data_IF_345073413490
#
_entry.id   IF_345073413490
#
_cell.length_a   1.000
_cell.length_b   1.000
_cell.length_c   1.000
_cell.angle_alpha   90.00
_cell.angle_beta   90.00
_cell.angle_gamma   90.00
#
_symmetry.space_group_name_H-M   'P 1'
#
loop_
_entity.id
_entity.type
_entity.pdbx_description
1 polymer ?
#
# COMPACT_ATOMS: atom_id res chain seq x y z
N UNK A 1 25.33 26.27 11.90
CA UNK A 1 24.57 26.06 10.55
C UNK A 1 23.95 24.46 11.34
N UNK A 2 22.60 24.52 11.63
CA UNK A 2 21.77 23.27 11.82
C UNK A 2 21.69 22.47 10.41
N UNK A 3 22.45 21.56 10.30
CA UNK A 3 21.89 21.18 9.00
C UNK A 3 20.41 20.38 9.35
N UNK A 4 19.10 20.90 9.00
CA UNK A 4 17.95 20.49 8.92
C UNK A 4 18.12 19.70 7.57
N UNK A 5 18.23 18.22 8.04
CA UNK A 5 17.61 17.67 7.12
C UNK A 5 16.51 17.14 7.57
N UNK A 6 15.74 18.31 6.68
CA UNK A 6 14.51 18.70 6.49
C UNK A 6 13.95 17.69 5.51
N UNK A 7 13.96 16.18 5.91
CA UNK A 7 14.03 14.85 5.35
C UNK A 7 12.31 14.98 4.38
N UNK A 8 12.70 15.01 3.53
CA UNK A 8 11.72 15.45 2.36
C UNK A 8 10.61 14.05 2.36
N UNK A 9 9.49 14.37 2.70
CA UNK A 9 8.53 13.03 2.77
C UNK A 9 9.08 11.63 2.88
N UNK A 10 9.83 11.40 3.54
CA UNK A 10 10.35 9.70 3.40
C UNK A 10 9.10 8.50 3.40
N UNK A 11 8.43 8.22 2.69
CA UNK A 11 7.69 7.14 2.00
C UNK A 11 6.59 6.81 3.04
N UNK A 12 6.65 7.12 4.28
CA UNK A 12 5.74 6.62 5.27
C UNK A 12 4.17 7.05 5.48
N UNK A 13 3.72 7.33 3.96
CA UNK A 13 2.40 7.83 3.69
C UNK A 13 1.30 6.30 4.56
N UNK A 14 0.89 6.47 5.06
CA UNK A 14 -0.31 4.94 5.84
C UNK A 14 -0.98 4.42 4.45
N UNK A 15 -1.53 5.27 3.23
CA UNK A 15 -1.73 4.80 1.95
C UNK A 15 -0.81 3.84 1.37
N UNK A 16 0.64 4.50 1.33
CA UNK A 16 1.67 3.59 0.21
C UNK A 16 1.78 1.89 1.13
N UNK A 17 2.01 2.24 2.51
CA UNK A 17 2.30 0.97 3.17
C UNK A 17 1.24 -0.13 3.58
N UNK A 18 0.10 0.35 3.19
CA UNK A 18 -1.46 0.09 3.48
C UNK A 18 -1.66 -0.97 2.12
N UNK A 19 -1.24 0.12 0.66
CA UNK A 19 -1.64 -0.65 -0.08
C UNK A 19 0.03 -1.91 -0.33
N UNK A 20 0.82 -1.51 0.05
CA UNK A 20 1.92 -2.74 -0.22
C UNK A 20 2.31 -3.95 0.52
N UNK A 21 0.84 -3.84 1.76
CA UNK A 21 1.11 -5.10 2.28
C UNK A 21 -0.03 -6.04 2.18
N UNK A 22 -1.33 -4.83 1.54
CA UNK A 22 -2.50 -5.93 0.60
C UNK A 22 -1.75 -6.45 -0.72
N UNK A 23 -1.16 -5.81 -1.11
CA UNK A 23 -0.28 -6.21 -2.38
C UNK A 23 0.67 -7.78 -1.84
N UNK A 24 1.30 -7.82 -1.16
CA UNK A 24 2.27 -8.70 -0.74
C UNK A 24 1.56 -9.60 -0.18
N UNK A 25 0.37 -9.80 0.92
CA UNK A 25 -0.22 -10.80 1.33
C UNK A 25 -1.01 -11.61 -0.11
N UNK A 26 -1.72 -10.83 -0.88
CA UNK A 26 -2.13 -11.16 -1.97
C UNK A 26 -1.15 -11.89 -3.24
N UNK A 27 0.35 -11.68 -3.14
CA UNK A 27 1.02 -12.48 -3.79
C UNK A 27 1.53 -13.80 -2.90
N UNK A 28 1.77 -13.89 -1.87
CA UNK A 28 1.80 -14.62 -0.89
C UNK A 28 0.99 -15.82 -0.82
N UNK A 29 -0.54 -15.61 -1.10
CA UNK A 29 -1.53 -16.06 -1.33
C UNK A 29 -1.49 -16.75 -2.50
N UNK A 30 -1.44 -16.22 -3.44
CA UNK A 30 -1.59 -16.60 -4.86
C UNK A 30 -0.84 -17.87 -5.41
N UNK A 31 0.86 -17.43 -4.71
CA UNK A 31 2.14 -18.10 -4.90
C UNK A 31 1.99 -19.55 -4.52
N UNK A 32 1.01 -19.78 -3.28
CA UNK A 32 1.09 -20.90 -2.13
C UNK A 32 -0.01 -21.52 -2.62
N UNK A 33 -1.29 -21.12 -3.19
CA UNK A 33 -2.09 -21.62 -4.00
C UNK A 33 -1.91 -22.11 -5.40
N UNK A 34 -1.31 -21.84 -5.98
CA UNK A 34 -0.19 -21.62 -7.58
C UNK A 34 0.65 -23.00 -7.22
N UNK A 35 1.06 -22.94 -6.08
CA UNK A 35 1.92 -24.36 -5.74
C UNK A 35 1.35 -25.66 -5.71
N UNK A 36 -0.10 -25.27 -5.11
CA UNK A 36 -0.63 -26.20 -4.01
C UNK A 36 -1.59 -26.33 -5.52
N UNK A 37 -1.64 -26.13 -6.59
CA UNK A 37 -2.98 -26.41 -7.73
C UNK A 37 -4.26 -26.01 -7.20
N UNK A 38 -4.43 -24.88 -6.37
CA UNK A 38 -5.80 -24.29 -5.90
C UNK A 38 -6.53 -23.46 -6.53
N UNK A 39 -6.97 -23.59 -7.98
CA UNK A 39 -6.92 -23.08 -8.86
C UNK A 39 -7.96 -21.43 -8.61
N UNK A 40 -8.70 -21.99 -7.86
CA UNK A 40 -9.60 -21.46 -7.39
C UNK A 40 -9.51 -20.20 -6.50
N UNK A 41 -7.94 -20.53 -5.75
CA UNK A 41 -7.75 -19.20 -4.50
C UNK A 41 -6.65 -18.53 -5.23
N UNK A 42 -6.09 -18.85 -6.63
CA UNK A 42 -5.35 -18.25 -7.18
C UNK A 42 -5.99 -17.40 -7.74
N UNK A 43 -7.56 -17.08 -8.25
CA UNK A 43 -8.28 -16.38 -8.87
C UNK A 43 -8.85 -14.83 -8.29
N UNK A 44 -9.25 -15.97 -6.35
CA UNK A 44 -9.27 -14.63 -5.67
C UNK A 44 -8.05 -14.08 -5.23
N UNK A 45 -6.89 -14.58 -5.33
CA UNK A 45 -5.70 -13.86 -4.94
C UNK A 45 -5.65 -12.84 -6.10
N UNK A 46 -6.24 -12.97 -7.64
CA UNK A 46 -5.80 -11.71 -8.42
C UNK A 46 -7.08 -10.55 -8.08
N UNK A 47 -8.04 -11.22 -7.73
CA UNK A 47 -8.97 -10.33 -6.88
C UNK A 47 -8.56 -9.59 -6.18
N UNK A 48 -7.63 -9.83 -5.11
CA UNK A 48 -7.46 -9.32 -3.54
C UNK A 48 -6.09 -8.56 -4.19
N UNK A 49 -5.61 -8.38 -5.30
CA UNK A 49 -4.23 -7.13 -5.59
C UNK A 49 -5.36 -6.45 -6.36
N UNK A 50 -5.89 -6.38 -7.02
CA UNK A 50 -7.16 -5.61 -7.95
C UNK A 50 -7.66 -4.71 -6.73
N UNK A 51 -8.37 -5.76 -4.83
CA UNK A 51 -8.97 -4.61 -3.70
C UNK A 51 -7.45 -3.59 -3.40
N UNK A 52 -6.50 -3.89 -3.44
CA UNK A 52 -5.53 -3.62 -2.79
C UNK A 52 -5.06 -2.19 -3.71
N UNK A 53 -4.98 -2.27 -5.09
CA UNK A 53 -5.17 -1.32 -5.68
C UNK A 53 -5.96 0.31 -5.48
N UNK A 54 -7.51 -0.44 -5.14
CA UNK A 54 -8.65 1.05 -4.95
C UNK A 54 -8.21 0.84 -3.89
N UNK A 55 -7.60 0.03 -3.10
CA UNK A 55 -7.71 0.83 -1.42
C UNK A 55 -6.59 1.70 -1.43
N UNK A 56 -5.52 1.67 -2.01
CA UNK A 56 -4.13 2.75 -1.91
C UNK A 56 -4.89 4.00 -3.11
N UNK A 57 -5.25 3.63 -3.62
CA UNK A 57 -6.21 4.36 -4.65
C UNK A 57 -7.34 5.45 -3.88
N UNK A 58 -8.19 4.82 -3.43
CA UNK A 58 -8.95 5.71 -2.39
C UNK A 58 -8.42 6.42 -0.99
N UNK A 59 -7.53 5.92 -0.73
CA UNK A 59 -6.36 6.15 0.57
C UNK A 59 -5.45 7.46 0.14
N UNK A 60 -4.97 7.40 -1.68
CA UNK A 60 -4.42 8.54 -2.06
C UNK A 60 -5.51 9.56 -1.63
N UNK A 61 -6.82 9.36 -2.54
CA UNK A 61 -8.10 10.60 -2.98
C UNK A 61 -8.46 10.98 -1.17
N UNK A 62 -8.77 10.31 -0.26
CA UNK A 62 -9.08 10.98 0.91
C UNK A 62 -7.63 11.52 1.32
N UNK A 63 -6.13 12.02 1.13
CA UNK A 63 -5.36 12.62 1.28
C UNK A 63 -4.62 11.89 2.30
N UNK A 64 -4.52 10.85 2.53
CA UNK A 64 -3.73 9.74 3.10
C UNK A 64 -1.92 9.19 2.49
N UNK A 65 -2.10 9.73 1.22
CA UNK A 65 -1.03 9.77 -0.05
C UNK A 65 0.12 10.59 0.49
N UNK A 66 0.95 10.41 -0.30
CA UNK A 66 2.37 11.31 0.03
C UNK A 66 1.97 12.93 0.38
N UNK A 67 1.32 13.60 -0.58
CA UNK A 67 1.00 14.67 -0.82
C UNK A 67 -0.41 15.47 -0.34
N UNK A 68 -0.75 13.83 0.44
CA UNK A 68 -2.27 14.72 1.03
C UNK A 68 -1.95 15.65 2.14
N UNK A 69 -3.01 16.52 2.40
CA UNK A 69 -3.63 17.38 3.53
C UNK A 69 -3.67 17.11 4.87
N UNK A 70 -3.45 15.35 4.90
CA UNK A 70 -3.81 14.81 6.52
C UNK A 70 -2.56 14.49 6.20
N UNK A 71 -1.55 14.10 6.12
CA UNK A 71 -0.38 13.24 6.11
C UNK A 71 0.63 14.74 6.40
N UNK A 72 0.54 16.26 6.02
CA UNK A 72 1.72 17.35 6.23
C UNK A 72 1.15 17.94 7.69
N UNK A 73 -0.18 17.52 8.28
CA UNK A 73 -0.20 18.34 9.21
C UNK A 73 0.54 17.66 10.12
N UNK A 74 1.61 16.98 10.38
CA UNK A 74 1.98 16.45 11.49
C UNK A 74 3.77 17.04 11.14
N UNK A 75 3.98 18.52 10.83
CA UNK A 75 5.42 19.03 11.30
C UNK A 75 4.96 19.50 12.13
N UNK A 76 5.40 19.14 13.26
CA UNK A 76 5.90 19.83 14.60
C UNK A 76 7.56 19.82 14.34
#
# INVERSE_FOLDING_TARGET
MSIESSEPGHGSSIASWTAVVIMLVAFAIGTLAFFLSIVWLVWASAVLLVVGLLVGYGLAKAGYGVDGAKTAARGH
#
